data_IF_291205762416
#
_entry.id   IF_291205762416
#
_cell.length_a   1.000
_cell.length_b   1.000
_cell.length_c   1.000
_cell.angle_alpha   90.00
_cell.angle_beta   90.00
_cell.angle_gamma   90.00
#
_symmetry.space_group_name_H-M   'P 1'
#
loop_
_entity.id
_entity.type
_entity.pdbx_description
1 polymer ?
#
# COMPACT_ATOMS: atom_id res chain seq x y z
N UNK A 1 15.47 38.16 18.05
CA UNK A 1 16.39 36.40 18.89
C UNK A 1 15.48 35.65 18.06
N UNK A 2 15.78 34.98 16.94
CA UNK A 2 14.78 33.61 16.94
C UNK A 2 15.98 33.13 15.71
N UNK A 3 16.50 32.15 17.06
CA UNK A 3 17.31 31.01 16.07
C UNK A 3 15.85 30.00 16.78
N UNK A 4 15.40 29.94 15.59
CA UNK A 4 13.95 28.75 15.09
C UNK A 4 15.08 27.56 15.39
N UNK A 5 15.31 26.58 16.19
CA UNK A 5 15.64 25.65 15.85
C UNK A 5 14.88 24.64 15.22
N UNK A 6 15.61 24.22 13.91
CA UNK A 6 15.11 23.12 13.04
C UNK A 6 14.48 22.15 13.75
N UNK A 7 13.42 21.63 13.80
CA UNK A 7 12.89 20.87 14.84
C UNK A 7 13.62 19.71 13.94
N UNK A 8 14.09 19.16 15.34
CA UNK A 8 15.60 17.72 15.40
C UNK A 8 14.46 16.37 14.79
N UNK A 9 14.27 16.35 13.74
CA UNK A 9 13.45 15.29 13.47
C UNK A 9 13.87 14.14 13.71
N UNK A 10 13.85 13.14 14.43
CA UNK A 10 13.87 12.04 15.22
C UNK A 10 14.43 10.90 14.16
N UNK A 11 15.21 10.29 14.26
CA UNK A 11 16.38 9.09 13.86
C UNK A 11 15.49 7.90 14.34
N UNK A 12 14.37 7.49 13.66
CA UNK A 12 13.65 6.29 13.82
C UNK A 12 13.57 5.27 12.97
N UNK A 13 14.06 4.34 13.06
CA UNK A 13 14.37 2.95 12.02
C UNK A 13 12.98 2.72 11.85
N UNK A 14 11.76 2.47 12.54
CA UNK A 14 10.99 1.69 12.24
C UNK A 14 9.89 2.21 13.37
N UNK A 15 8.80 2.78 12.80
CA UNK A 15 7.60 3.09 13.13
C UNK A 15 6.25 2.23 13.07
N UNK A 16 5.35 2.53 14.34
CA UNK A 16 3.95 1.47 14.58
C UNK A 16 2.90 2.62 14.64
N UNK A 17 2.00 2.78 13.81
CA UNK A 17 1.01 3.65 14.15
C UNK A 17 -0.11 3.24 14.50
N UNK A 18 -0.81 3.57 14.90
CA UNK A 18 -2.18 3.16 15.33
C UNK A 18 -3.06 4.47 15.28
N UNK A 19 -4.08 4.04 13.77
CA UNK A 19 -4.42 5.45 12.84
C UNK A 19 -5.84 5.08 12.26
N UNK A 20 -6.56 5.76 12.99
CA UNK A 20 -8.15 6.19 12.08
C UNK A 20 -8.30 6.97 11.03
N UNK A 21 -7.46 8.10 10.78
CA UNK A 21 -7.91 8.77 9.80
C UNK A 21 -6.00 9.28 9.64
N UNK A 22 -6.03 10.07 8.66
CA UNK A 22 -4.82 10.49 7.82
C UNK A 22 -4.53 11.65 9.05
N UNK A 23 -5.16 12.34 9.85
CA UNK A 23 -4.82 13.35 10.54
C UNK A 23 -3.75 12.39 11.79
N UNK A 24 -4.16 11.35 12.20
CA UNK A 24 -3.42 11.02 12.95
C UNK A 24 -1.83 10.39 13.06
N UNK A 25 -1.50 9.83 11.21
CA UNK A 25 -0.64 9.60 10.92
C UNK A 25 0.85 10.89 10.59
N UNK A 26 -0.30 11.72 10.03
CA UNK A 26 0.45 13.48 10.02
C UNK A 26 1.06 14.12 11.11
N UNK A 27 0.06 13.75 12.52
CA UNK A 27 0.56 13.72 13.73
C UNK A 27 2.03 13.38 13.98
N UNK A 28 2.53 12.37 13.81
CA UNK A 28 3.56 11.42 13.76
C UNK A 28 4.62 11.53 12.90
N UNK A 29 4.16 10.73 11.79
CA UNK A 29 4.86 10.42 11.00
C UNK A 29 6.13 12.31 9.86
N UNK A 30 5.94 13.18 10.01
CA UNK A 30 6.61 14.04 9.28
C UNK A 30 7.77 14.73 10.24
N UNK A 31 7.59 14.46 11.53
CA UNK A 31 9.00 14.32 12.60
C UNK A 31 9.77 13.85 12.85
N UNK A 32 9.45 12.65 11.86
CA UNK A 32 10.97 11.64 11.52
C UNK A 32 11.71 12.14 10.57
N UNK A 33 13.14 11.66 10.50
CA UNK A 33 14.17 12.14 9.70
C UNK A 33 13.81 10.85 8.42
N UNK A 34 13.78 10.98 7.48
CA UNK A 34 13.28 9.80 6.24
C UNK A 34 14.26 8.73 6.59
N UNK A 35 15.77 9.43 6.36
CA UNK A 35 16.96 8.30 6.49
C UNK A 35 17.19 8.23 7.96
N UNK A 36 16.49 7.85 9.11
CA UNK A 36 17.32 5.78 8.84
C UNK A 36 15.68 5.47 8.63
N UNK A 37 14.60 5.91 8.16
CA UNK A 37 13.50 5.52 8.50
C UNK A 37 13.13 3.73 7.57
N UNK A 38 13.04 3.05 7.65
CA UNK A 38 13.09 1.84 6.82
C UNK A 38 11.63 1.15 6.83
N UNK A 39 11.27 0.98 7.68
CA UNK A 39 9.52 0.54 7.72
C UNK A 39 8.50 1.48 8.78
N UNK A 40 7.44 1.85 7.54
CA UNK A 40 6.41 2.68 8.48
C UNK A 40 5.66 1.06 8.52
N UNK A 41 4.77 1.00 9.95
CA UNK A 41 3.92 0.35 9.61
C UNK A 41 2.33 1.04 10.34
N UNK A 42 1.00 0.94 9.69
CA UNK A 42 -0.06 1.11 10.09
C UNK A 42 -1.01 0.56 10.53
N UNK A 43 -1.44 0.09 11.84
CA UNK A 43 -2.08 -0.78 11.80
C UNK A 43 -4.01 -0.55 12.59
N UNK A 44 -4.99 -0.53 12.38
CA UNK A 44 -6.13 -0.37 13.42
C UNK A 44 -5.97 -0.57 15.02
N UNK A 45 -6.21 1.42 15.46
CA UNK A 45 -5.99 0.84 16.77
C UNK A 45 -7.40 0.39 17.32
N UNK A 46 -7.04 -0.30 18.23
CA UNK A 46 -7.47 -1.26 19.18
C UNK A 46 -9.13 -0.44 20.05
N UNK A 47 -9.85 -0.87 18.94
CA UNK A 47 -11.60 -0.07 19.54
C UNK A 47 -12.10 -1.80 19.75
N UNK A 48 -13.06 -1.24 21.31
CA UNK A 48 -14.05 -2.20 21.38
C UNK A 48 -15.33 -2.32 20.49
N UNK A 49 -15.36 -1.90 19.43
CA UNK A 49 -16.69 -1.96 18.55
C UNK A 49 -16.35 -1.73 17.16
N UNK A 50 -15.65 -2.91 16.50
CA UNK A 50 -15.05 -3.11 15.22
C UNK A 50 -16.11 -2.74 13.97
N UNK A 51 -17.31 -2.77 14.50
CA UNK A 51 -18.63 -2.71 13.08
C UNK A 51 -18.36 -0.56 12.84
N UNK A 52 -17.32 0.14 13.34
CA UNK A 52 -17.30 1.48 13.26
C UNK A 52 -16.52 1.37 12.16
N UNK A 53 -15.23 0.48 11.90
CA UNK A 53 -14.64 0.28 10.58
C UNK A 53 -14.84 -0.52 9.28
N UNK A 54 -15.80 -0.99 9.28
CA UNK A 54 -16.83 -1.82 8.30
C UNK A 54 -16.93 -1.21 7.27
N UNK A 55 -16.47 -0.35 6.14
CA UNK A 55 -16.38 0.47 5.24
C UNK A 55 -15.73 2.16 5.02
N UNK A 56 -15.09 1.88 6.02
CA UNK A 56 -14.42 3.15 6.20
C UNK A 56 -12.60 2.94 5.98
N UNK A 57 -12.17 3.11 5.08
CA UNK A 57 -11.14 3.11 4.47
C UNK A 57 -10.27 4.12 4.91
N UNK A 58 -8.80 3.77 5.22
CA UNK A 58 -7.82 4.78 5.89
C UNK A 58 -7.60 5.44 4.37
N UNK A 59 -8.14 6.60 3.63
CA UNK A 59 -7.42 7.52 2.83
C UNK A 59 -6.01 8.31 3.24
N UNK A 60 -5.22 8.16 2.45
CA UNK A 60 -3.72 8.98 2.72
C UNK A 60 -3.18 9.34 1.87
N UNK A 61 -3.93 10.22 1.18
CA UNK A 61 -3.34 11.20 0.16
C UNK A 61 -2.62 12.48 0.22
N UNK A 62 -2.15 12.91 1.30
CA UNK A 62 -1.20 13.62 2.21
C UNK A 62 -0.23 12.84 2.65
N UNK A 63 -0.66 11.64 3.27
CA UNK A 63 0.79 10.58 3.59
C UNK A 63 1.68 10.30 2.88
N UNK A 64 1.19 10.01 1.76
CA UNK A 64 2.10 8.83 0.26
C UNK A 64 3.15 10.52 0.06
N UNK A 65 2.49 12.05 -0.14
CA UNK A 65 3.48 12.91 -0.50
C UNK A 65 4.82 13.08 0.70
N UNK A 66 4.87 12.37 1.99
CA UNK A 66 5.74 12.92 2.43
C UNK A 66 7.27 12.17 2.11
N UNK A 67 7.74 12.99 2.53
CA UNK A 67 9.41 12.75 1.95
C UNK A 67 9.36 11.00 2.96
N UNK A 68 9.34 10.76 3.90
CA UNK A 68 9.29 9.59 4.95
C UNK A 68 8.53 8.12 4.61
N UNK A 69 7.39 8.57 3.84
CA UNK A 69 7.13 7.76 2.75
C UNK A 69 7.38 7.08 1.84
N UNK A 70 7.74 7.90 0.90
CA UNK A 70 8.26 8.09 -0.27
C UNK A 70 9.85 7.40 -0.78
N UNK A 71 10.21 7.43 0.95
CA UNK A 71 11.99 6.55 1.01
C UNK A 71 11.73 5.22 2.38
N UNK A 72 10.51 5.33 2.47
CA UNK A 72 10.48 3.92 3.41
C UNK A 72 10.78 2.73 2.43
N UNK A 73 11.34 1.49 2.90
CA UNK A 73 11.65 0.11 2.85
C UNK A 73 10.72 -0.50 2.37
N UNK A 74 9.87 -0.51 3.39
CA UNK A 74 8.75 -1.37 3.84
C UNK A 74 7.46 -0.69 4.23
N UNK A 75 6.36 -0.93 3.81
CA UNK A 75 5.16 -0.46 3.75
C UNK A 75 3.97 -1.50 4.28
N UNK A 76 3.68 -1.01 5.69
CA UNK A 76 2.58 -2.20 6.03
C UNK A 76 1.32 -1.97 6.98
N UNK A 77 0.08 -2.58 6.01
CA UNK A 77 -1.06 -1.42 6.58
C UNK A 77 -1.87 -2.43 6.62
N UNK A 78 -2.01 -3.55 7.76
CA UNK A 78 -3.02 -3.88 8.50
C UNK A 78 -4.67 -2.93 8.75
N UNK A 79 -5.09 -2.71 7.63
CA UNK A 79 -6.04 -2.62 7.38
C UNK A 79 -6.43 -1.85 6.27
N UNK A 80 -7.94 -1.77 5.95
CA UNK A 80 -8.19 -1.36 4.78
C UNK A 80 -7.53 0.17 4.29
N UNK A 81 -7.67 0.58 3.06
CA UNK A 81 -6.63 1.79 2.70
C UNK A 81 -7.70 2.09 1.27
N UNK A 82 -7.81 3.41 1.03
CA UNK A 82 -7.40 3.81 -0.25
C UNK A 82 -6.20 4.69 -0.60
N UNK A 83 -5.44 4.37 -1.67
CA UNK A 83 -4.08 5.23 -1.89
C UNK A 83 -4.62 6.00 -3.20
N UNK A 84 -3.94 7.21 -3.88
CA UNK A 84 -4.62 8.02 -4.75
C UNK A 84 -4.13 7.20 -5.99
N UNK A 85 -2.42 6.40 -5.95
CA UNK A 85 -1.89 6.39 -7.44
C UNK A 85 -1.07 4.91 -6.64
N UNK A 86 -1.16 4.00 -7.73
CA UNK A 86 -0.09 2.58 -6.77
C UNK A 86 0.88 2.98 -7.00
N UNK A 87 1.39 4.30 -8.04
CA UNK A 87 2.67 4.68 -8.55
C UNK A 87 3.33 5.39 -6.59
N UNK A 88 2.36 5.84 -5.76
CA UNK A 88 3.16 5.81 -4.41
C UNK A 88 3.55 4.99 -3.42
N UNK A 89 3.77 3.62 -3.92
CA UNK A 89 4.56 2.36 -3.73
C UNK A 89 5.57 2.28 -3.97
N UNK A 90 5.98 2.84 -5.13
CA UNK A 90 6.97 2.43 -6.53
C UNK A 90 8.76 2.52 -5.77
N UNK A 91 9.09 2.77 -4.40
CA UNK A 91 10.26 3.01 -3.81
C UNK A 91 10.40 1.55 -2.86
N UNK A 92 9.21 1.71 -2.05
CA UNK A 92 8.96 0.64 -1.33
C UNK A 92 9.46 -0.83 -1.53
N UNK A 93 10.14 -1.75 -1.18
CA UNK A 93 10.22 -3.11 -1.39
C UNK A 93 9.83 -4.12 -1.03
N UNK A 94 9.14 -3.96 -0.10
CA UNK A 94 7.57 -4.93 0.72
C UNK A 94 6.39 -3.99 1.05
N UNK A 95 5.65 -4.52 0.30
CA UNK A 95 4.07 -3.89 0.86
C UNK A 95 3.65 -4.92 1.03
N UNK A 96 2.47 -4.66 2.45
CA UNK A 96 1.07 -5.24 2.38
C UNK A 96 -0.09 -4.37 3.10
N UNK A 97 -0.61 -4.75 2.09
CA UNK A 97 -1.66 -3.74 2.46
C UNK A 97 -3.14 -4.19 1.68
N UNK A 98 -4.22 -4.14 2.58
CA UNK A 98 -5.99 -4.46 1.91
C UNK A 98 -6.64 -2.95 1.18
N UNK A 99 -6.71 -2.92 0.38
CA UNK A 99 -6.88 -2.12 -0.59
C UNK A 99 -8.66 -1.80 -0.47
N UNK A 100 -9.51 -1.03 -0.56
CA UNK A 100 -10.65 -0.87 -0.66
C UNK A 100 -11.38 -1.45 -1.54
N UNK A 101 -10.82 -0.70 -3.05
CA UNK A 101 -10.96 -1.22 -4.64
C UNK A 101 -9.60 -1.28 -4.82
N UNK A 102 -9.42 -1.88 -6.28
CA UNK A 102 -8.72 -1.77 -7.35
C UNK A 102 -9.19 -2.00 -8.88
N UNK A 103 -8.88 -1.01 -9.40
CA UNK A 103 -9.15 -1.10 -10.88
C UNK A 103 -7.82 -2.09 -11.92
N UNK A 104 -8.56 -2.14 -13.16
CA UNK A 104 -7.73 -2.76 -14.08
C UNK A 104 -6.37 -2.23 -14.49
N UNK A 105 -6.23 -0.62 -14.66
CA UNK A 105 -5.37 0.51 -14.23
C UNK A 105 -3.94 0.38 -13.30
N UNK A 106 -4.78 0.62 -12.30
CA UNK A 106 -3.83 -0.21 -11.26
C UNK A 106 -3.00 -0.62 -10.97
N UNK A 107 -3.74 -1.94 -11.62
CA UNK A 107 -2.73 -3.69 -11.48
C UNK A 107 -1.31 -3.67 -13.02
N UNK A 108 -2.03 -2.81 -13.94
CA UNK A 108 -0.95 -2.73 -15.29
C UNK A 108 -0.10 -1.73 -14.87
N UNK A 109 -0.30 -0.46 -13.85
CA UNK A 109 0.70 0.22 -13.68
C UNK A 109 1.36 -0.55 -12.38
N UNK A 110 1.29 -1.11 -11.39
CA UNK A 110 1.97 -2.56 -10.42
C UNK A 110 2.90 -2.78 -11.70
N UNK A 111 2.19 -3.65 -12.75
CA UNK A 111 2.75 -4.96 -13.26
C UNK A 111 4.01 -4.02 -14.42
N UNK A 112 3.82 -2.74 -14.33
CA UNK A 112 5.25 -2.01 -15.31
C UNK A 112 6.38 -1.75 -14.09
N UNK A 113 5.74 -1.27 -12.98
CA UNK A 113 6.71 -0.69 -12.10
C UNK A 113 7.69 -2.04 -11.78
N UNK A 114 6.87 -3.23 -11.56
CA UNK A 114 8.05 -4.78 -11.07
C UNK A 114 8.48 -4.94 -12.66
N UNK A 115 8.58 -4.74 -13.73
CA UNK A 115 8.80 -5.16 -14.85
C UNK A 115 9.90 -3.76 -15.09
N UNK A 116 10.37 -2.66 -14.49
CA UNK A 116 11.08 -2.04 -14.81
C UNK A 116 12.09 -1.67 -13.36
N UNK A 117 11.41 -1.86 -12.20
CA UNK A 117 12.08 -1.88 -11.16
C UNK A 117 13.31 -2.96 -10.69
N UNK A 118 14.78 -2.35 -10.79
CA UNK A 118 15.65 -3.56 -9.97
C UNK A 118 15.81 -3.85 -8.58
N UNK A 119 14.68 -3.01 -8.06
CA UNK A 119 14.83 -3.25 -6.41
C UNK A 119 13.69 -3.43 -5.91
N UNK A 120 12.21 -3.70 -6.79
CA UNK A 120 11.17 -3.89 -6.28
C UNK A 120 11.24 -5.24 -5.53
N UNK A 121 10.47 -5.60 -4.61
CA UNK A 121 10.65 -6.60 -3.81
C UNK A 121 9.50 -7.52 -4.26
N UNK A 122 8.28 -7.74 -2.87
CA UNK A 122 7.24 -8.48 -2.55
C UNK A 122 6.17 -7.49 -2.28
N UNK A 123 5.05 -7.59 -2.98
CA UNK A 123 3.39 -7.25 -2.86
C UNK A 123 2.84 -8.04 -2.74
N UNK A 124 1.87 -7.77 -1.17
CA UNK A 124 0.95 -8.88 -0.83
C UNK A 124 -0.39 -7.99 -1.04
N UNK A 125 -1.15 -7.94 -1.49
CA UNK A 125 -1.94 -6.52 -1.54
C UNK A 125 -3.50 -7.72 -1.77
N UNK A 126 -4.31 -7.27 -0.66
CA UNK A 126 -5.78 -8.10 -0.66
C UNK A 126 -6.48 -6.47 -1.38
N UNK A 127 -7.81 -6.82 -1.64
CA UNK A 127 -8.88 -6.11 -2.00
C UNK A 127 -9.97 -6.39 -1.91
N UNK A 128 -11.46 -5.06 -1.41
CA UNK A 128 -12.04 -5.36 -1.29
C UNK A 128 -13.11 -6.03 -2.40
N UNK A 129 -13.11 -5.06 -3.76
CA UNK A 129 -13.93 -4.74 -5.10
C UNK A 129 -12.80 -4.60 -6.03
N UNK A 130 -13.28 -5.40 -7.25
CA UNK A 130 -12.62 -5.24 -8.24
C UNK A 130 -13.29 -5.65 -9.65
N UNK A 131 -14.09 -4.57 -10.39
CA UNK A 131 -15.11 -4.46 -10.48
C UNK A 131 -14.97 -5.25 -12.01
N UNK A 132 -13.69 -4.70 -12.97
CA UNK A 132 -12.99 -5.13 -13.81
C UNK A 132 -12.45 -6.46 -13.99
N UNK A 133 -12.97 -7.34 -13.16
CA UNK A 133 -11.99 -8.48 -13.07
C UNK A 133 -12.43 -9.54 -14.46
N UNK A 134 -13.05 -9.41 -15.33
CA UNK A 134 -13.23 -9.77 -16.80
C UNK A 134 -12.49 -9.44 -17.53
N UNK A 135 -11.96 -8.47 -17.25
CA UNK A 135 -10.60 -8.09 -18.27
C UNK A 135 -9.32 -8.04 -17.91
N UNK A 136 -9.19 -8.62 -16.60
CA UNK A 136 -8.00 -9.19 -16.46
C UNK A 136 -6.84 -9.95 -16.95
N UNK A 137 -7.49 -10.58 -17.98
CA UNK A 137 -6.86 -11.59 -18.16
C UNK A 137 -6.35 -10.98 -19.80
N UNK A 138 -6.90 -9.99 -20.51
CA UNK A 138 -6.32 -9.51 -21.67
C UNK A 138 -4.91 -8.88 -20.98
N UNK A 139 -4.47 -7.88 -20.21
CA UNK A 139 -2.98 -7.92 -20.10
C UNK A 139 -2.00 -8.78 -19.46
N UNK A 140 -2.71 -9.37 -18.60
CA UNK A 140 -1.68 -10.50 -18.12
C UNK A 140 -1.67 -11.72 -18.29
N UNK A 141 -2.92 -11.98 -19.63
CA UNK A 141 -2.65 -13.50 -20.05
C UNK A 141 -3.68 -14.39 -19.29
N UNK A 142 -4.34 -14.78 -19.92
CA UNK A 142 -5.07 -16.30 -19.79
C UNK A 142 -3.86 -17.29 -18.45
N UNK A 143 -4.72 -17.37 -17.40
CA UNK A 143 -4.57 -18.43 -16.28
C UNK A 143 -5.12 -19.90 -16.92
N UNK A 144 -3.61 -20.59 -17.09
CA UNK A 144 -3.28 -21.90 -17.46
C UNK A 144 -3.66 -22.53 -16.37
N UNK A 145 -4.73 -22.31 -15.74
CA UNK A 145 -5.85 -23.58 -15.37
C UNK A 145 -5.69 -24.59 -16.19
N UNK A 146 -4.39 -25.68 -15.72
CA UNK A 146 -5.17 -27.07 -16.34
C UNK A 146 -5.00 -27.44 -17.28
N UNK A 147 -4.56 -27.78 -18.41
CA UNK A 147 -5.30 -28.66 -19.73
C UNK A 147 -5.60 -29.85 -18.95
N UNK A 148 -6.29 -30.25 -18.45
CA UNK A 148 -6.91 -32.04 -17.86
C UNK A 148 -8.35 -31.76 -18.23
N UNK A 149 -9.07 -31.03 -18.90
CA UNK A 149 -10.73 -30.65 -19.39
C UNK A 149 -11.09 -31.00 -20.29
N UNK A 150 -9.98 -31.18 -21.65
CA UNK A 150 -10.64 -31.22 -23.15
C UNK A 150 -9.77 -32.37 -24.07
N UNK A 151 -9.92 -33.44 -23.10
CA UNK A 151 -9.94 -35.10 -23.43
C UNK A 151 -11.17 -35.95 -23.23
N UNK A 152 -12.25 -34.53 -23.16
CA UNK A 152 -13.49 -35.68 -23.09
C UNK A 152 -14.81 -34.82 -23.84
N UNK A 153 -14.22 -34.16 -25.30
CA UNK A 153 -14.69 -34.16 -26.15
C UNK A 153 -14.10 -34.61 -27.50
N UNK A 154 -13.64 -36.16 -27.79
CA UNK A 154 -13.19 -37.23 -28.58
C UNK A 154 -14.10 -38.34 -28.63
N UNK A 155 -15.25 -38.82 -28.39
CA UNK A 155 -15.36 -39.57 -28.57
C UNK A 155 -16.70 -39.93 -29.98
#
# INVERSE_FOLDING_TARGET
MESILKPYKLKVKEVTIEAFEQSHVMSVLPYFDPKPLYRIDISEACLPDYSVYKNNPLKLDKVVELEQWKDANEILIARQVELPHMKNLENARCVFVTLDSIKLEDLIELKKQFMLSRTLGEYDMEYASFDEQDQFFEPFGVHIMNIKTLQTASN
#
